data_IF_749163377028
#
_entry.id   IF_749163377028
#
_cell.length_a   1.000
_cell.length_b   1.000
_cell.length_c   1.000
_cell.angle_alpha   90.00
_cell.angle_beta   90.00
_cell.angle_gamma   90.00
#
_symmetry.space_group_name_H-M   'P 1'
#
loop_
_entity.id
_entity.type
_entity.pdbx_description
1 polymer ?
#
# COMPACT_ATOMS: atom_id res chain seq x y z
N UNK A 1 -2.35 24.66 -5.14
CA UNK A 1 -1.53 22.79 -5.55
C UNK A 1 -3.17 22.26 -6.09
N UNK A 2 -2.87 21.85 -7.12
CA UNK A 2 -4.24 20.70 -7.92
C UNK A 2 -3.71 19.80 -6.92
N UNK A 3 -5.08 19.12 -6.31
CA UNK A 3 -5.02 18.07 -5.11
C UNK A 3 -5.20 16.77 -5.93
N UNK A 4 -3.56 16.10 -5.83
CA UNK A 4 -3.89 15.03 -6.67
C UNK A 4 -4.87 13.93 -6.51
N UNK A 5 -5.61 13.57 -7.48
CA UNK A 5 -6.74 12.83 -7.29
C UNK A 5 -6.65 11.08 -7.70
N UNK A 6 -5.61 10.00 -7.00
CA UNK A 6 -5.95 9.27 -7.66
C UNK A 6 -7.27 8.33 -7.69
N UNK A 7 -7.63 7.55 -9.11
CA UNK A 7 -8.98 6.73 -9.43
C UNK A 7 -8.73 5.82 -8.94
N UNK A 8 -9.65 5.49 -7.61
CA UNK A 8 -9.70 4.29 -7.65
C UNK A 8 -11.17 3.40 -8.11
N UNK A 9 -10.90 2.41 -8.66
CA UNK A 9 -12.33 1.11 -9.56
C UNK A 9 -13.19 1.20 -8.46
N UNK A 10 -14.09 2.08 -9.44
CA UNK A 10 -15.76 2.20 -8.70
C UNK A 10 -16.52 0.63 -8.59
N UNK A 11 -15.98 -0.29 -9.33
CA UNK A 11 -16.82 -1.81 -8.70
C UNK A 11 -16.25 -1.74 -7.58
N UNK A 12 -15.46 -1.25 -6.69
CA UNK A 12 -14.87 -1.73 -5.02
C UNK A 12 -16.17 -0.94 -3.83
N UNK A 13 -17.24 0.11 -4.42
CA UNK A 13 -17.53 0.90 -3.88
C UNK A 13 -19.17 0.77 -4.31
N UNK A 14 -20.10 1.03 -3.71
CA UNK A 14 -21.32 1.13 -4.10
C UNK A 14 -21.89 2.47 -4.25
N UNK A 15 -21.46 3.81 -3.81
CA UNK A 15 -20.89 4.84 -4.18
C UNK A 15 -20.12 5.48 -3.45
N UNK A 16 -19.04 6.50 -4.39
CA UNK A 16 -17.89 7.18 -3.99
C UNK A 16 -17.74 7.90 -3.21
N UNK A 17 -17.06 7.62 -1.55
CA UNK A 17 -17.23 8.16 -0.68
C UNK A 17 -16.05 9.54 -0.85
N UNK A 18 -15.67 9.50 -2.06
CA UNK A 18 -15.04 11.19 -1.60
C UNK A 18 -15.76 12.14 -1.84
N UNK A 19 -17.08 11.40 -2.44
CA UNK A 19 -17.98 12.21 -3.22
C UNK A 19 -19.05 13.13 -2.21
N UNK A 20 -18.54 12.87 -0.70
CA UNK A 20 -19.48 13.78 0.22
C UNK A 20 -18.69 13.27 1.54
N UNK A 21 -19.16 14.62 2.30
CA UNK A 21 -18.70 14.43 3.99
C UNK A 21 -18.90 13.26 4.60
N UNK A 22 -19.49 12.60 4.61
CA UNK A 22 -20.26 11.35 5.51
C UNK A 22 -19.14 10.39 4.68
N UNK A 23 -19.23 9.64 3.57
CA UNK A 23 -18.18 9.44 3.20
C UNK A 23 -17.03 9.02 3.61
N UNK A 24 -16.54 10.47 3.44
CA UNK A 24 -14.83 11.21 3.97
C UNK A 24 -14.77 10.55 5.31
N UNK A 25 -15.63 10.92 6.34
CA UNK A 25 -15.63 10.56 7.15
C UNK A 25 -15.70 9.04 7.36
N UNK A 26 -16.59 8.19 6.73
CA UNK A 26 -15.83 6.43 6.84
C UNK A 26 -15.03 6.30 6.91
N UNK A 27 -14.41 6.59 5.40
CA UNK A 27 -12.61 5.96 5.05
C UNK A 27 -12.34 6.78 6.49
N UNK A 28 -11.92 7.63 6.85
CA UNK A 28 -11.43 8.33 8.11
C UNK A 28 -11.46 7.53 9.34
N UNK A 29 -12.76 7.87 9.75
CA UNK A 29 -13.26 7.08 11.29
C UNK A 29 -12.95 5.41 10.94
N UNK A 30 -12.88 4.84 9.25
CA UNK A 30 -12.31 3.31 9.29
C UNK A 30 -11.10 3.02 9.45
N UNK A 31 -10.30 3.70 9.26
CA UNK A 31 -8.71 4.13 9.33
C UNK A 31 -8.73 4.15 10.50
N UNK A 32 -8.69 4.94 11.16
CA UNK A 32 -8.55 4.76 12.88
C UNK A 32 -9.24 3.89 13.69
N UNK A 33 -10.20 3.17 13.49
CA UNK A 33 -10.42 2.04 13.79
C UNK A 33 -10.03 0.82 13.70
N UNK A 34 -9.30 0.74 12.45
CA UNK A 34 -8.89 -0.59 12.36
C UNK A 34 -7.42 -0.10 12.35
N UNK A 35 -6.87 1.33 12.68
CA UNK A 35 -5.54 1.02 13.13
C UNK A 35 -5.10 0.51 14.91
N UNK A 36 -5.79 1.75 15.06
CA UNK A 36 -6.19 1.15 16.38
C UNK A 36 -6.67 -0.51 17.06
N UNK A 37 -7.38 -1.32 16.37
CA UNK A 37 -8.21 -2.33 16.86
C UNK A 37 -7.95 -3.43 15.71
N UNK A 38 -7.23 -3.55 14.89
CA UNK A 38 -7.36 -4.31 13.84
C UNK A 38 -8.86 -4.43 13.57
N UNK A 39 -8.65 -5.10 11.67
CA UNK A 39 -9.31 -5.48 11.07
C UNK A 39 -10.71 -6.56 11.38
N UNK A 40 -9.99 -7.72 12.66
CA UNK A 40 -11.03 -8.48 12.98
C UNK A 40 -12.56 -7.98 14.22
N UNK A 41 -11.55 -6.53 14.66
CA UNK A 41 -12.20 -6.13 15.53
C UNK A 41 -13.58 -5.18 14.89
N UNK A 42 -13.09 -4.58 13.81
CA UNK A 42 -13.52 -3.88 12.90
C UNK A 42 -15.20 -4.30 12.35
N UNK A 43 -16.03 -3.68 12.45
CA UNK A 43 -17.58 -3.76 12.30
C UNK A 43 -17.96 -2.56 11.49
N UNK A 44 -19.04 -2.55 10.76
CA UNK A 44 -19.66 -1.36 10.09
C UNK A 44 -20.72 -0.61 11.01
N UNK A 45 -21.01 -1.32 12.35
CA UNK A 45 -21.98 -1.58 13.43
C UNK A 45 -21.67 -0.22 14.14
N UNK A 46 -20.00 -1.04 14.30
CA UNK A 46 -18.95 -0.38 15.02
C UNK A 46 -18.69 1.62 14.40
N UNK A 47 -18.13 1.52 13.69
CA UNK A 47 -18.07 2.58 12.34
C UNK A 47 -19.09 3.02 12.61
N UNK A 48 -20.42 2.49 12.88
CA UNK A 48 -21.43 3.63 12.71
C UNK A 48 -22.13 4.08 14.09
N UNK A 49 -21.68 3.74 14.99
CA UNK A 49 -21.49 3.90 15.98
C UNK A 49 -20.80 5.13 16.62
N UNK A 50 -19.62 5.18 16.26
CA UNK A 50 -18.57 6.28 16.08
C UNK A 50 -18.62 7.54 15.45
N UNK A 51 -19.30 7.36 14.41
CA UNK A 51 -19.96 8.38 12.86
C UNK A 51 -21.11 9.08 13.58
N UNK A 52 -21.69 8.14 15.08
CA UNK A 52 -23.03 8.99 15.26
C UNK A 52 -24.30 8.69 14.20
N UNK A 53 -23.75 7.68 13.65
CA UNK A 53 -25.09 7.62 12.13
C UNK A 53 -25.56 5.48 12.27
N UNK A 54 -26.38 5.39 11.47
CA UNK A 54 -26.67 4.19 10.57
C UNK A 54 -25.75 3.32 10.29
N UNK A 55 -26.19 2.03 10.06
CA UNK A 55 -25.37 0.77 9.87
C UNK A 55 -25.78 0.87 8.57
N UNK A 56 -27.06 0.89 8.10
CA UNK A 56 -27.53 0.89 6.74
C UNK A 56 -27.07 2.49 5.95
N UNK A 57 -26.66 3.28 6.53
CA UNK A 57 -25.74 4.49 5.87
C UNK A 57 -24.38 4.22 5.72
N UNK A 58 -23.67 3.51 5.95
CA UNK A 58 -22.44 2.76 5.92
C UNK A 58 -22.53 1.74 4.80
N UNK A 59 -23.52 0.87 4.61
CA UNK A 59 -23.65 -0.03 3.55
C UNK A 59 -24.15 0.59 2.35
N UNK A 60 -24.14 1.89 2.16
CA UNK A 60 -24.83 2.43 0.86
C UNK A 60 -23.38 2.88 0.46
N UNK A 61 -21.83 2.77 1.02
CA UNK A 61 -20.94 3.18 0.47
C UNK A 61 -20.27 1.50 -0.34
N UNK A 62 -20.21 0.70 0.94
CA UNK A 62 -19.40 -0.16 0.91
C UNK A 62 -19.87 -1.89 1.01
N UNK A 63 -20.11 -2.48 0.37
CA UNK A 63 -20.64 -3.62 0.92
C UNK A 63 -20.61 -4.86 1.93
N UNK A 64 -19.26 -4.92 2.20
CA UNK A 64 -18.96 -5.20 3.09
C UNK A 64 -17.43 -4.62 3.65
N UNK A 65 -16.87 -5.17 4.33
CA UNK A 65 -15.55 -4.13 5.64
C UNK A 65 -14.21 -5.15 4.65
N UNK A 66 -14.62 -6.03 3.61
CA UNK A 66 -13.46 -5.98 3.16
C UNK A 66 -13.24 -5.51 1.25
N UNK A 67 -14.29 -5.21 1.08
CA UNK A 67 -14.71 -4.13 -0.01
C UNK A 67 -14.09 -2.44 0.36
N UNK A 68 -14.35 -2.40 1.83
CA UNK A 68 -13.59 -1.26 2.08
C UNK A 68 -12.20 -1.33 2.16
N UNK A 69 -11.36 -2.87 2.93
CA UNK A 69 -10.02 -3.37 2.96
C UNK A 69 -9.77 -2.99 1.77
N UNK A 70 -10.01 -3.31 -0.14
CA UNK A 70 -9.83 -2.79 -0.86
C UNK A 70 -9.66 -1.90 -1.52
N UNK A 71 -10.80 -0.97 -0.95
CA UNK A 71 -10.57 0.43 -1.09
C UNK A 71 -9.33 0.97 -0.53
N UNK A 72 -8.93 1.09 0.64
CA UNK A 72 -7.66 1.00 1.50
C UNK A 72 -6.44 0.92 0.63
N UNK A 73 -6.59 -0.54 0.68
CA UNK A 73 -5.01 -0.90 -0.08
C UNK A 73 -5.04 -0.38 -1.16
N UNK A 74 -6.13 0.15 -2.02
CA UNK A 74 -6.25 0.43 -3.32
C UNK A 74 -5.54 1.96 -3.52
N UNK A 75 -5.80 2.51 -2.73
CA UNK A 75 -5.42 3.66 -2.13
C UNK A 75 -4.16 4.22 -1.85
N UNK A 76 -3.44 3.26 -0.88
CA UNK A 76 -2.31 3.21 -0.70
C UNK A 76 -1.33 2.75 -1.53
N UNK A 77 -1.50 1.98 -2.14
CA UNK A 77 -0.42 0.93 -3.37
C UNK A 77 -0.88 2.55 -4.68
N UNK A 78 -1.67 3.22 -5.41
CA UNK A 78 -2.09 4.09 -6.05
C UNK A 78 -1.25 5.44 -5.34
N UNK A 79 -0.89 5.59 -3.97
CA UNK A 79 0.19 6.90 -3.94
C UNK A 79 0.97 6.16 -3.46
N UNK A 80 1.68 5.01 -3.01
CA UNK A 80 2.96 4.48 -3.15
C UNK A 80 3.16 5.03 -4.59
N UNK A 81 2.88 4.12 -5.72
CA UNK A 81 2.89 4.23 -7.24
C UNK A 81 3.15 5.81 -7.66
N UNK A 82 2.42 6.84 -7.14
CA UNK A 82 2.35 8.14 -7.85
C UNK A 82 4.14 8.94 -7.03
N UNK A 83 4.47 8.54 -5.45
CA UNK A 83 5.62 9.28 -5.43
C UNK A 83 6.45 8.66 -5.67
N UNK A 84 6.51 6.57 -6.09
CA UNK A 84 7.68 6.30 -6.87
C UNK A 84 8.46 7.20 -7.77
N UNK A 85 6.87 7.31 -8.72
CA UNK A 85 7.45 7.81 -10.47
C UNK A 85 7.96 9.13 -10.02
N UNK A 86 7.54 10.41 -9.33
CA UNK A 86 8.05 11.24 -9.22
C UNK A 86 9.60 11.26 -8.67
N UNK A 87 9.50 10.51 -7.78
CA UNK A 87 11.02 10.51 -6.58
C UNK A 87 11.94 9.75 -7.21
N UNK A 88 11.78 8.85 -9.06
CA UNK A 88 12.58 8.59 -9.44
C UNK A 88 13.06 9.19 -11.14
N UNK A 89 12.18 10.55 -11.05
CA UNK A 89 11.74 11.11 -12.90
C UNK A 89 13.08 11.58 -13.22
N UNK A 90 13.86 12.34 -12.05
CA UNK A 90 15.08 13.23 -12.50
C UNK A 90 16.39 12.37 -12.06
N UNK A 91 16.23 10.95 -11.86
CA UNK A 91 17.43 10.31 -11.48
C UNK A 91 17.87 9.47 -12.79
N UNK A 92 19.36 10.06 -12.94
CA UNK A 92 19.79 9.19 -14.43
C UNK A 92 20.85 8.01 -14.52
N UNK A 93 20.84 7.43 -12.97
CA UNK A 93 21.31 6.12 -13.60
C UNK A 93 20.28 5.17 -12.46
N UNK A 94 20.21 4.12 -13.41
CA UNK A 94 18.98 2.75 -13.46
C UNK A 94 19.35 2.04 -11.89
N UNK A 95 20.56 1.90 -11.38
CA UNK A 95 21.01 1.52 -10.06
C UNK A 95 20.33 2.47 -8.97
N UNK A 96 20.80 3.92 -9.11
CA UNK A 96 19.86 4.93 -8.50
C UNK A 96 18.57 4.93 -8.34
N UNK A 97 17.73 4.65 -9.39
CA UNK A 97 16.49 4.95 -9.33
C UNK A 97 16.05 4.14 -8.97
N UNK A 98 16.06 2.66 -9.04
CA UNK A 98 15.97 1.35 -8.09
C UNK A 98 16.05 1.71 -6.54
N UNK A 99 17.39 2.16 -5.89
CA UNK A 99 17.49 2.11 -4.73
C UNK A 99 16.70 3.30 -3.93
N UNK A 100 16.31 4.82 -5.17
CA UNK A 100 15.18 5.22 -4.64
C UNK A 100 13.82 5.10 -4.10
N UNK A 101 13.64 4.06 -5.41
CA UNK A 101 11.86 3.52 -5.32
C UNK A 101 12.00 2.75 -4.09
N UNK A 102 12.91 1.91 -3.73
CA UNK A 102 13.28 1.22 -2.04
C UNK A 102 12.92 1.72 -1.18
N UNK A 103 13.78 3.43 -1.29
CA UNK A 103 13.61 4.17 -0.16
C UNK A 103 12.52 4.24 0.07
N UNK A 104 11.57 5.15 -1.48
CA UNK A 104 10.28 5.48 -1.13
C UNK A 104 9.24 4.47 -0.81
N UNK A 105 9.19 3.10 -0.88
CA UNK A 105 8.89 1.78 0.02
C UNK A 105 8.90 2.16 1.17
N UNK A 106 10.58 2.22 1.88
CA UNK A 106 10.76 1.60 3.11
C UNK A 106 10.53 3.24 3.73
N UNK A 107 10.64 4.39 3.26
CA UNK A 107 10.67 5.38 4.32
C UNK A 107 9.28 5.68 4.61
N UNK A 108 9.07 5.85 6.29
CA UNK A 108 7.33 6.17 6.88
C UNK A 108 7.30 7.79 5.81
N UNK A 109 5.94 7.50 5.46
CA UNK A 109 4.54 8.79 4.85
C UNK A 109 5.04 9.94 6.03
N UNK A 110 5.80 11.03 4.93
CA UNK A 110 5.62 12.53 6.15
C UNK A 110 3.88 12.95 6.33
N UNK A 111 4.15 13.78 7.17
CA UNK A 111 2.72 14.73 7.28
C UNK A 111 2.43 15.38 5.80
N UNK A 112 3.72 16.16 6.20
CA UNK A 112 3.62 16.85 4.20
C UNK A 112 3.53 16.37 2.87
N UNK A 113 3.89 14.98 2.89
CA UNK A 113 3.26 14.51 1.60
C UNK A 113 1.94 13.56 1.19
N UNK A 114 1.06 14.10 2.41
CA UNK A 114 -0.27 13.24 2.52
C UNK A 114 -1.08 13.83 2.24
N UNK A 115 -2.02 13.65 1.33
CA UNK A 115 -3.28 14.32 0.97
C UNK A 115 -4.34 14.53 2.54
N UNK A 116 -4.83 15.71 2.48
CA UNK A 116 -5.35 16.11 3.68
C UNK A 116 -6.95 15.47 4.19
N UNK A 117 -6.83 14.42 3.49
CA UNK A 117 -8.20 13.34 3.33
C UNK A 117 -7.75 12.45 4.38
N UNK A 118 -6.65 11.64 4.51
CA UNK A 118 -6.20 10.12 5.04
C UNK A 118 -5.04 10.55 6.03
N UNK A 119 -5.10 9.63 6.96
CA UNK A 119 -3.75 9.73 7.87
C UNK A 119 -3.08 8.93 7.00
N UNK A 120 -2.24 8.96 6.41
CA UNK A 120 -1.12 7.74 5.73
C UNK A 120 -0.59 7.11 6.63
N UNK A 121 -0.04 7.66 7.43
CA UNK A 121 0.98 6.99 8.67
C UNK A 121 -0.37 5.39 9.59
N UNK A 122 -1.42 5.78 9.82
CA UNK A 122 -2.37 4.74 10.10
C UNK A 122 -2.54 4.07 8.95
N UNK A 123 -2.75 4.55 7.99
CA UNK A 123 -3.10 3.39 6.88
C UNK A 123 -1.84 2.63 6.78
N UNK A 124 -0.48 3.21 6.66
CA UNK A 124 0.75 2.69 6.11
C UNK A 124 0.63 1.43 7.19
N UNK A 125 0.14 1.61 8.64
CA UNK A 125 0.45 -0.02 10.06
C UNK A 125 -0.58 -0.24 9.80
N UNK A 126 -1.83 -0.17 9.11
CA UNK A 126 -2.94 -1.28 8.27
C UNK A 126 -2.54 -2.25 7.19
N UNK A 127 -1.63 -1.17 6.15
CA UNK A 127 -1.17 -2.12 5.37
C UNK A 127 0.01 -2.96 5.36
N UNK A 128 0.80 -2.74 6.49
CA UNK A 128 1.91 -3.68 7.01
C UNK A 128 0.91 -4.69 7.91
N UNK A 129 -0.34 -4.89 8.37
CA UNK A 129 -0.71 -6.06 9.12
C UNK A 129 -1.62 -6.65 9.12
N UNK A 130 -2.72 -5.86 7.53
CA UNK A 130 -4.30 -6.45 7.50
C UNK A 130 -3.70 -6.61 5.83
N UNK A 131 -2.80 -5.95 5.23
CA UNK A 131 -2.94 -6.14 3.42
C UNK A 131 -3.00 -7.62 3.16
N UNK A 132 -2.40 -8.34 3.47
CA UNK A 132 -2.80 -9.80 3.06
C UNK A 132 -3.81 -10.09 2.37
N UNK A 133 -5.13 -9.65 3.75
CA UNK A 133 -6.51 -10.15 4.17
C UNK A 133 -7.42 -9.70 2.94
N UNK A 134 -6.92 -8.49 2.01
CA UNK A 134 -7.03 -8.05 0.57
C UNK A 134 -7.34 -9.24 -0.66
N UNK A 135 -6.40 -9.82 -0.56
CA UNK A 135 -5.72 -10.30 -1.71
C UNK A 135 -5.67 -12.15 -1.20
N UNK A 136 -5.33 -12.49 -0.08
CA UNK A 136 -5.56 -14.37 0.57
C UNK A 136 -7.15 -14.47 0.88
N UNK A 137 -7.89 -14.55 0.14
CA UNK A 137 -9.37 -14.52 0.40
C UNK A 137 -9.85 -15.52 -0.98
N UNK A 138 -10.90 -16.59 -0.84
CA UNK A 138 -11.31 -17.28 -2.18
C UNK A 138 -12.16 -16.40 -3.28
N UNK A 139 -11.74 -15.22 -3.02
CA UNK A 139 -13.05 -14.02 -3.75
C UNK A 139 -11.64 -13.72 -4.93
N UNK A 140 -10.56 -14.13 -4.91
CA UNK A 140 -9.17 -13.10 -4.72
C UNK A 140 -9.20 -13.24 -6.71
N UNK A 141 -9.73 -14.61 -7.06
CA UNK A 141 -9.50 -14.48 -8.69
C UNK A 141 -10.64 -13.37 -9.40
N UNK A 142 -11.85 -13.73 -8.97
CA UNK A 142 -13.32 -12.79 -9.65
C UNK A 142 -12.37 -11.28 -9.31
N UNK A 143 -11.82 -10.71 -8.52
CA UNK A 143 -11.80 -9.70 -7.72
C UNK A 143 -10.66 -8.92 -8.50
N UNK A 144 -9.59 -10.09 -9.28
CA UNK A 144 -8.31 -9.57 -9.81
C UNK A 144 -9.02 -9.35 -11.14
N UNK A 145 -9.99 -10.30 -12.03
CA UNK A 145 -10.51 -10.10 -13.08
C UNK A 145 -11.29 -8.94 -12.69
N UNK A 146 -11.55 -8.01 -12.23
CA UNK A 146 -12.80 -7.05 -11.73
C UNK A 146 -11.65 -5.70 -11.31
N UNK A 147 -10.14 -5.68 -11.82
CA UNK A 147 -8.95 -5.29 -11.38
C UNK A 147 -9.28 -4.31 -10.32
N UNK A 148 -9.16 -4.94 -9.27
CA UNK A 148 -9.27 -4.53 -7.80
C UNK A 148 -7.64 -3.96 -7.40
N UNK A 149 -6.82 -5.04 -8.02
CA UNK A 149 -5.42 -4.90 -7.44
C UNK A 149 -4.69 -4.19 -8.43
N UNK A 150 -5.22 -3.19 -9.85
CA UNK A 150 -4.52 -2.83 -10.63
C UNK A 150 -3.39 -2.22 -10.04
N UNK A 151 -3.50 -1.50 -8.87
CA UNK A 151 -2.76 -0.48 -8.54
C UNK A 151 -1.58 -0.97 -7.61
N UNK A 152 -1.46 -2.11 -7.18
CA UNK A 152 -0.68 -2.73 -6.23
C UNK A 152 0.07 -2.96 -8.08
N UNK A 153 -0.74 -3.76 -8.67
CA UNK A 153 0.12 -4.74 -10.12
C UNK A 153 0.95 -3.63 -10.71
N UNK A 154 0.40 -2.00 -10.86
CA UNK A 154 0.88 -0.84 -11.46
C UNK A 154 2.35 -0.68 -10.90
N UNK A 155 2.39 -0.85 -9.68
CA UNK A 155 3.55 -0.11 -8.30
C UNK A 155 4.63 -1.39 -8.68
N UNK A 156 4.39 -2.54 -8.69
CA UNK A 156 5.58 -4.01 -8.95
C UNK A 156 5.56 -4.10 -10.39
N UNK A 157 4.84 -3.57 -11.56
CA UNK A 157 5.33 -3.18 -12.94
C UNK A 157 6.47 -1.98 -13.31
N UNK A 158 6.18 -1.39 -12.47
CA UNK A 158 6.92 0.16 -12.37
C UNK A 158 8.39 -0.17 -11.80
N UNK A 159 8.43 -1.01 -10.64
CA UNK A 159 9.80 -1.91 -10.03
C UNK A 159 10.09 -2.79 -10.87
N UNK A 160 9.22 -3.31 -11.88
CA UNK A 160 9.98 -4.63 -12.24
C UNK A 160 10.61 -3.71 -13.84
N UNK A 161 10.02 -3.01 -14.29
CA UNK A 161 10.84 -1.78 -15.74
C UNK A 161 12.02 -1.26 -14.99
N UNK A 162 12.22 -0.51 -13.64
CA UNK A 162 13.75 -0.50 -12.77
C UNK A 162 14.76 -1.76 -13.03
N UNK A 163 14.49 -2.74 -12.39
CA UNK A 163 14.81 -4.00 -12.63
C UNK A 163 15.35 -3.99 -14.13
N UNK A 164 14.57 -3.94 -14.81
CA UNK A 164 15.10 -4.11 -16.31
C UNK A 164 15.90 -3.37 -17.59
N UNK A 165 16.12 -2.31 -16.87
CA UNK A 165 16.97 -0.99 -17.26
C UNK A 165 18.38 -1.38 -16.57
N UNK A 166 18.46 -2.26 -15.49
CA UNK A 166 19.59 -2.41 -15.00
C UNK A 166 20.48 -3.50 -15.68
N UNK A 167 19.21 -4.64 -15.63
CA UNK A 167 19.40 -6.26 -16.53
C UNK A 167 18.54 -6.29 -17.24
N UNK A 168 18.55 -6.15 -18.79
CA UNK A 168 17.74 -6.71 -19.37
C UNK A 168 17.23 -7.72 -20.16
N UNK A 169 18.16 -9.06 -19.60
CA UNK A 169 18.00 -10.22 -19.68
C UNK A 169 17.84 -10.96 -18.49
N UNK A 170 17.56 -9.76 -17.46
CA UNK A 170 17.32 -11.06 -15.93
C UNK A 170 15.58 -11.40 -16.15
N UNK A 171 15.43 -12.96 -16.37
CA UNK A 171 14.37 -13.72 -16.21
C UNK A 171 13.19 -13.55 -15.18
N UNK A 172 13.26 -12.80 -14.08
CA UNK A 172 12.41 -13.27 -12.93
C UNK A 172 12.29 -10.94 -12.17
N UNK A 173 11.72 -10.51 -13.26
CA UNK A 173 11.71 -9.08 -13.02
C UNK A 173 10.86 -8.65 -11.69
N UNK A 174 9.18 -9.36 -12.01
CA UNK A 174 8.52 -9.17 -11.30
C UNK A 174 8.34 -9.80 -9.89
N UNK A 175 9.12 -11.01 -10.05
CA UNK A 175 9.02 -11.56 -8.80
C UNK A 175 10.21 -11.18 -7.99
N UNK A 176 11.11 -10.75 -8.29
CA UNK A 176 12.04 -9.33 -7.67
C UNK A 176 11.52 -8.59 -6.90
N UNK A 177 10.55 -7.95 -7.57
CA UNK A 177 9.60 -6.86 -7.31
C UNK A 177 9.09 -6.94 -6.22
N UNK A 178 8.20 -7.99 -6.54
CA UNK A 178 6.87 -7.94 -5.50
C UNK A 178 7.67 -8.84 -4.37
N UNK A 179 8.71 -9.72 -4.34
CA UNK A 179 9.83 -9.73 -3.41
C UNK A 179 10.10 -8.84 -2.19
N UNK A 180 11.14 -7.96 -3.40
CA UNK A 180 11.47 -6.56 -2.59
C UNK A 180 10.40 -5.93 -1.50
N UNK A 181 9.17 -5.75 -2.73
CA UNK A 181 7.55 -4.75 -2.06
C UNK A 181 7.27 -5.16 -1.25
N UNK A 182 6.39 -6.81 -0.63
CA UNK A 182 6.38 -7.35 0.49
C UNK A 182 7.53 -7.98 1.13
N UNK A 183 8.77 -7.79 1.11
CA UNK A 183 9.53 -8.08 2.17
C UNK A 183 9.96 -6.92 3.10
N UNK A 184 9.72 -5.41 2.43
CA UNK A 184 9.84 -4.19 3.50
C UNK A 184 8.80 -4.00 4.15
N UNK A 185 7.95 -4.42 4.08
CA UNK A 185 6.88 -4.59 4.96
C UNK A 185 6.89 -5.62 5.63
N UNK A 186 6.86 -6.71 5.36
CA UNK A 186 7.14 -7.78 6.34
C UNK A 186 8.28 -7.63 7.43
N UNK A 187 9.60 -7.08 6.92
CA UNK A 187 10.61 -6.72 7.70
C UNK A 187 10.37 -5.66 8.84
N UNK A 188 9.68 -4.33 8.78
CA UNK A 188 8.55 -3.68 9.32
C UNK A 188 8.31 -4.18 10.75
N UNK A 189 7.07 -5.36 10.26
CA UNK A 189 6.63 -6.06 10.91
C UNK A 189 6.97 -6.64 11.83
N UNK A 190 8.10 -7.19 11.52
CA UNK A 190 8.59 -8.17 12.27
C UNK A 190 9.76 -7.13 13.12
N UNK A 191 10.05 -5.81 12.96
CA UNK A 191 10.87 -5.37 13.78
C UNK A 191 10.24 -4.52 14.63
N UNK A 192 8.83 -4.48 14.62
CA UNK A 192 7.82 -4.12 15.43
C UNK A 192 7.13 -5.45 16.46
N UNK A 193 7.19 -6.45 15.77
CA UNK A 193 6.59 -7.42 16.59
C UNK A 193 7.39 -9.00 16.81
N UNK A 194 8.13 -9.23 15.77
CA UNK A 194 8.65 -10.39 16.06
C UNK A 194 9.87 -9.93 15.76
N UNK A 195 10.85 -9.86 16.80
CA UNK A 195 12.53 -9.11 16.68
C UNK A 195 12.93 -9.93 16.18
N UNK A 196 13.46 -11.58 16.66
CA UNK A 196 13.79 -12.45 16.51
C UNK A 196 14.04 -13.12 14.77
N UNK A 197 12.94 -12.37 13.82
CA UNK A 197 13.01 -12.65 12.22
C UNK A 197 13.49 -11.85 11.52
N UNK A 198 14.25 -10.61 12.38
CA UNK A 198 14.78 -9.68 11.64
C UNK A 198 15.79 -8.89 12.09
N UNK A 199 17.27 -8.64 11.64
CA UNK A 199 18.02 -7.82 11.66
C UNK A 199 18.46 -6.18 12.13
N UNK A 200 17.19 -5.77 11.59
CA UNK A 200 16.90 -4.59 10.62
C UNK A 200 16.24 -3.50 12.08
N UNK A 201 15.73 -4.06 13.52
CA UNK A 201 15.66 -3.57 14.87
C UNK A 201 15.16 -2.03 14.87
N UNK A 202 14.07 -1.62 13.81
CA UNK A 202 13.23 -0.26 13.52
C UNK A 202 13.63 0.66 12.61
N UNK A 203 15.68 0.18 12.39
CA UNK A 203 16.13 1.13 11.14
C UNK A 203 15.50 0.85 10.16
N UNK A 204 15.17 2.26 9.57
CA UNK A 204 15.32 2.58 8.01
C UNK A 204 15.98 2.26 7.14
N UNK A 205 17.30 2.95 7.78
CA UNK A 205 18.27 2.93 6.63
C UNK A 205 19.10 1.62 6.86
N UNK A 206 18.97 0.39 7.74
CA UNK A 206 19.15 -0.62 7.33
C UNK A 206 18.24 -0.96 7.08
N UNK A 207 16.50 -1.28 6.82
CA UNK A 207 16.10 -1.57 5.72
C UNK A 207 16.59 -1.18 4.94
N UNK A 208 16.77 -0.13 3.98
CA UNK A 208 16.75 0.07 2.81
C UNK A 208 18.10 -0.34 2.10
N UNK A 209 19.22 -0.41 2.83
CA UNK A 209 20.36 -0.86 2.54
C UNK A 209 20.58 -2.14 2.12
N UNK A 210 19.85 -2.96 3.46
CA UNK A 210 19.69 -4.64 2.91
C UNK A 210 18.47 -4.89 1.31
N UNK A 211 17.77 -4.58 0.74
CA UNK A 211 16.83 -4.32 0.01
C UNK A 211 17.82 -4.08 -1.14
N UNK A 212 18.47 -2.75 -1.01
CA UNK A 212 19.44 -2.30 -1.77
C UNK A 212 20.16 -3.12 -2.90
N UNK A 213 21.18 -3.38 -1.15
CA UNK A 213 22.32 -4.86 -1.63
C UNK A 213 21.41 -6.14 -2.06
N UNK A 214 20.13 -6.65 -1.68
CA UNK A 214 19.92 -7.51 -2.35
C UNK A 214 19.11 -7.88 -3.84
N UNK A 215 18.85 -6.18 -4.09
CA UNK A 215 18.28 -6.58 -5.68
C UNK A 215 19.56 -5.90 -6.58
N UNK A 216 20.73 -5.05 -6.16
CA UNK A 216 21.86 -5.13 -6.78
C UNK A 216 22.60 -6.01 -6.98
N UNK A 217 22.78 -6.90 -6.22
CA UNK A 217 24.27 -8.14 -5.94
C UNK A 217 23.04 -9.32 -6.71
N UNK A 218 21.72 -9.46 -6.89
CA UNK A 218 21.31 -10.16 -7.55
C UNK A 218 21.18 -9.96 -8.95
N UNK A 219 21.25 -8.60 -9.36
CA UNK A 219 21.27 -8.31 -10.95
C UNK A 219 22.66 -8.64 -11.41
N UNK A 220 23.40 -8.32 -10.62
CA UNK A 220 25.20 -8.49 -11.28
C UNK A 220 25.30 -10.04 -10.83
N UNK A 221 24.47 -10.82 -10.43
CA UNK A 221 25.00 -12.48 -10.60
C UNK A 221 24.45 -13.12 -11.68
N UNK A 222 23.19 -12.45 -12.09
CA UNK A 222 22.73 -13.18 -13.17
C UNK A 222 23.53 -12.50 -14.87
#
# INVERSE_FOLDING_TARGET
MEQVRLRINPKIYLKDPESSTLGKHIIQTSIALIDQHGLEWFTFRKLAKSLGTTESSVYRYFENKHRLLIYLTSWYWGWQEYRLVFATANVESPEAQLQTAIRVLAEPLGEADAPPLLDMQALHRIIISESLKAYFTREVDEENKEGFFAPYKRLCQRMSELVLHIQPAYPYPHSLSSTIIEGIYHQQYFAAHLPALTDIQQDTQALIHFFSELAIKTLKAS
#
